data_IF_825313883702
#
_entry.id   IF_825313883702
#
_cell.length_a   1.000
_cell.length_b   1.000
_cell.length_c   1.000
_cell.angle_alpha   90.00
_cell.angle_beta   90.00
_cell.angle_gamma   90.00
#
_symmetry.space_group_name_H-M   'P 1'
#
loop_
_entity.id
_entity.type
_entity.pdbx_description
1 polymer ?
#
# COMPACT_ATOMS: atom_id res chain seq x y z
N UNK A 1 14.05 7.26 -5.95
CA UNK A 1 12.52 7.52 -6.08
C UNK A 1 11.51 6.22 -6.35
N UNK A 2 10.92 6.20 -5.48
CA UNK A 2 9.78 5.34 -5.23
C UNK A 2 8.57 5.48 -6.11
N UNK A 3 8.29 4.90 -7.21
CA UNK A 3 7.28 4.77 -8.59
C UNK A 3 5.72 4.81 -7.35
N UNK A 4 5.09 6.16 -7.83
CA UNK A 4 3.78 6.04 -7.15
C UNK A 4 2.80 5.21 -8.68
N UNK A 5 2.10 4.12 -7.24
CA UNK A 5 1.03 3.69 -8.15
C UNK A 5 -0.08 4.38 -8.54
N UNK A 6 -1.01 5.02 -7.15
CA UNK A 6 -1.67 6.17 -7.27
C UNK A 6 -1.97 6.87 -6.10
N UNK A 7 -2.84 7.45 -6.34
CA UNK A 7 -3.30 8.79 -4.83
C UNK A 7 -4.75 8.80 -4.84
N UNK A 8 -5.11 8.48 -3.58
CA UNK A 8 -6.56 8.77 -3.50
C UNK A 8 -6.78 9.25 -2.06
N UNK A 9 -8.28 10.06 -1.67
CA UNK A 9 -8.31 10.23 -0.07
C UNK A 9 -7.13 11.20 0.75
N UNK A 10 -6.33 11.60 -0.15
CA UNK A 10 -5.42 12.55 0.75
C UNK A 10 -4.67 11.09 1.01
N UNK A 11 -4.22 10.41 0.57
CA UNK A 11 -3.11 9.08 0.52
C UNK A 11 -2.65 8.85 -0.55
N UNK A 12 -1.30 8.32 -0.35
CA UNK A 12 -0.59 8.61 -1.49
C UNK A 12 0.34 6.62 -1.54
N UNK A 13 -0.25 5.74 -2.38
CA UNK A 13 0.38 4.49 -2.43
C UNK A 13 1.76 3.89 -3.37
N UNK A 14 2.57 3.14 -2.80
CA UNK A 14 3.60 2.92 -3.78
C UNK A 14 4.14 1.88 -3.22
N UNK A 15 5.07 1.28 -3.79
CA UNK A 15 5.96 0.18 -3.44
C UNK A 15 7.97 0.67 -2.96
N UNK A 16 8.08 0.36 -2.32
CA UNK A 16 9.85 0.18 -2.03
C UNK A 16 10.33 -0.75 -3.14
N UNK A 17 11.29 -0.53 -3.75
CA UNK A 17 12.03 -1.19 -4.76
C UNK A 17 13.07 -2.41 -4.39
N UNK A 18 13.63 -2.07 -3.02
CA UNK A 18 14.76 -2.60 -2.25
C UNK A 18 14.28 -3.31 -0.68
N UNK A 19 12.78 -3.78 -0.53
CA UNK A 19 12.24 -4.16 0.16
C UNK A 19 11.83 -5.87 -0.13
N UNK A 20 11.13 -6.56 0.85
CA UNK A 20 11.17 -7.89 0.65
C UNK A 20 9.85 -8.56 -0.91
N UNK A 21 10.46 -9.63 -0.88
CA UNK A 21 9.63 -10.49 -2.15
C UNK A 21 7.73 -10.46 -1.92
N UNK A 22 7.83 -10.59 -0.70
CA UNK A 22 6.16 -10.61 -0.13
C UNK A 22 5.42 -9.47 -0.98
N UNK A 23 4.24 -9.54 -1.57
CA UNK A 23 3.70 -8.47 -2.48
C UNK A 23 2.93 -7.74 -1.14
N UNK A 24 3.41 -6.76 -1.00
CA UNK A 24 2.81 -5.30 0.07
C UNK A 24 2.98 -3.45 -0.68
N UNK A 25 2.17 -2.89 -0.24
CA UNK A 25 1.83 -1.57 -0.51
C UNK A 25 2.08 -0.69 0.48
N UNK A 26 2.67 0.31 0.56
CA UNK A 26 3.10 1.31 1.26
C UNK A 26 1.98 2.39 0.85
N UNK A 27 1.65 2.98 2.11
CA UNK A 27 0.54 4.26 2.03
C UNK A 27 1.09 5.36 3.41
N UNK A 28 1.32 6.40 2.44
CA UNK A 28 1.42 7.72 3.18
C UNK A 28 0.69 8.99 2.98
N UNK A 29 0.15 8.36 4.32
CA UNK A 29 -1.01 10.35 4.72
C UNK A 29 -0.15 11.28 5.42
N UNK A 30 -1.15 11.96 5.51
CA UNK A 30 -0.38 13.61 5.80
C UNK A 30 0.33 13.47 7.17
N UNK A 31 0.00 12.43 8.17
CA UNK A 31 0.73 12.31 9.73
C UNK A 31 1.41 11.32 9.58
N UNK A 32 1.52 10.25 9.13
CA UNK A 32 1.80 8.76 9.33
C UNK A 32 1.90 8.55 7.98
N UNK A 33 2.09 7.09 7.74
CA UNK A 33 2.19 5.98 7.23
C UNK A 33 1.95 4.31 7.55
N UNK A 34 1.55 3.87 6.66
CA UNK A 34 1.04 2.38 6.94
C UNK A 34 1.55 0.82 5.92
N UNK A 35 1.77 -0.07 5.83
CA UNK A 35 2.37 -0.74 4.96
C UNK A 35 1.22 -1.82 4.83
N UNK A 36 0.68 -2.25 4.31
CA UNK A 36 -0.15 -3.45 4.01
C UNK A 36 0.21 -4.76 3.52
N UNK A 37 0.19 -5.81 3.43
CA UNK A 37 0.66 -7.39 2.72
C UNK A 37 -1.04 -7.59 1.63
N UNK A 38 -0.52 -7.80 0.47
CA UNK A 38 -1.80 -7.96 -0.25
C UNK A 38 -1.66 -9.69 -0.34
N UNK A 39 -1.24 -10.62 0.23
CA UNK A 39 -1.03 -12.25 0.03
C UNK A 39 -0.24 -12.48 1.94
N UNK A 40 -1.30 -13.63 2.21
CA UNK A 40 -2.38 -14.25 1.57
C UNK A 40 -3.45 -13.68 1.76
N UNK A 41 -3.64 -12.67 2.71
CA UNK A 41 -4.67 -11.63 2.12
C UNK A 41 -4.43 -10.10 3.04
N UNK A 42 -5.50 -9.29 2.58
CA UNK A 42 -5.43 -7.77 2.46
C UNK A 42 -4.93 -7.42 4.11
N UNK A 43 -4.15 -7.19 5.06
CA UNK A 43 -3.61 -6.97 6.18
C UNK A 43 -2.97 -6.12 6.73
N UNK A 44 -3.11 -5.27 7.69
CA UNK A 44 -2.01 -4.13 7.79
C UNK A 44 -0.59 -5.01 9.00
N UNK A 45 0.45 -4.30 7.68
CA UNK A 45 1.50 -5.17 8.40
C UNK A 45 2.27 -4.37 9.55
N UNK A 46 2.45 -2.83 9.19
CA UNK A 46 2.82 -1.77 10.32
C UNK A 46 2.15 -0.51 10.31
N UNK A 47 1.70 0.18 11.31
CA UNK A 47 1.26 1.32 10.77
C UNK A 47 2.08 2.65 11.91
N UNK A 48 2.19 3.56 11.55
CA UNK A 48 2.80 4.91 12.24
C UNK A 48 2.10 6.19 11.94
N UNK A 49 2.03 6.63 12.93
CA UNK A 49 0.81 8.14 12.83
C UNK A 49 -0.47 8.43 12.49
N UNK A 50 -0.72 7.18 11.54
CA UNK A 50 -2.16 7.42 11.30
C UNK A 50 -3.41 6.50 12.18
N UNK A 51 -4.34 7.50 12.35
CA UNK A 51 -5.51 7.08 12.91
C UNK A 51 -6.58 5.61 12.66
N UNK A 52 -7.11 5.04 13.82
CA UNK A 52 -7.37 4.07 13.38
C UNK A 52 -8.30 3.90 12.38
N UNK A 53 -9.57 5.42 12.26
CA UNK A 53 -10.29 5.75 11.27
C UNK A 53 -9.80 6.21 9.82
N UNK A 54 -8.07 6.54 9.75
CA UNK A 54 -7.56 6.43 8.66
C UNK A 54 -6.83 5.36 7.91
N UNK A 55 -6.66 4.52 9.01
CA UNK A 55 -5.97 2.92 8.15
C UNK A 55 -7.32 2.32 8.32
N UNK A 56 -8.56 2.00 8.19
CA UNK A 56 -9.77 1.36 7.88
C UNK A 56 -10.13 2.02 6.64
N UNK A 57 -9.55 3.39 6.23
CA UNK A 57 -10.14 4.09 4.74
C UNK A 57 -9.39 3.44 4.04
N UNK A 58 -7.75 3.76 4.45
CA UNK A 58 -6.62 3.08 3.81
C UNK A 58 -6.92 1.51 3.52
N UNK A 59 -7.64 0.82 4.21
CA UNK A 59 -7.61 -0.82 3.71
C UNK A 59 -8.94 -0.24 3.21
N UNK A 60 -9.83 -0.17 2.92
CA UNK A 60 -10.94 -0.31 2.20
C UNK A 60 -10.41 0.16 0.78
N UNK A 61 -9.63 1.53 0.63
CA UNK A 61 -8.59 1.99 -0.79
C UNK A 61 -7.96 0.85 -1.15
N UNK A 62 -7.39 -0.02 -0.68
CA UNK A 62 -6.49 -1.31 -0.65
C UNK A 62 -6.98 -2.11 -1.40
N UNK A 63 -8.43 -2.69 -0.49
CA UNK A 63 -9.46 -3.69 -1.28
C UNK A 63 -10.07 -3.16 -2.86
N UNK A 64 -10.45 -1.82 -2.74
CA UNK A 64 -10.87 -1.62 -4.00
C UNK A 64 -10.45 -1.22 -4.60
N UNK A 65 -8.89 -1.20 -4.97
CA UNK A 65 -7.37 -1.02 -5.62
C UNK A 65 -7.13 -2.43 -6.12
N UNK A 66 -7.17 -3.51 -5.12
CA UNK A 66 -6.33 -4.57 -5.17
C UNK A 66 -5.99 -5.23 -6.86
N UNK A 67 -6.82 -5.32 -7.32
CA UNK A 67 -6.24 -5.45 -9.05
C UNK A 67 -5.37 -4.94 -9.24
N UNK A 68 -5.67 -3.28 -9.04
CA UNK A 68 -4.50 -2.62 -9.66
C UNK A 68 -3.24 -2.21 -9.01
N UNK A 69 -3.50 -2.52 -7.70
CA UNK A 69 -2.16 -2.58 -6.91
C UNK A 69 -1.26 -4.21 -7.14
N UNK A 70 -1.97 -5.20 -7.89
CA UNK A 70 -1.34 -6.43 -7.84
C UNK A 70 -0.82 -6.52 -9.44
N UNK A 71 -1.17 -5.93 -9.84
CA UNK A 71 -0.95 -5.53 -11.61
C UNK A 71 0.01 -4.64 -11.55
N UNK A 72 0.30 -3.62 -10.92
CA UNK A 72 1.50 -2.95 -10.64
C UNK A 72 2.63 -3.42 -10.21
N UNK A 73 2.42 -4.04 -9.12
CA UNK A 73 3.52 -5.05 -8.52
C UNK A 73 4.32 -6.13 -9.31
N UNK A 74 3.21 -6.72 -10.48
CA UNK A 74 3.86 -7.29 -11.51
C UNK A 74 4.78 -7.05 -12.31
N UNK A 75 4.77 -5.75 -12.94
CA UNK A 75 4.95 -4.75 -13.61
C UNK A 75 6.47 -3.92 -13.25
N UNK A 76 6.20 -4.06 -11.95
CA UNK A 76 7.41 -3.05 -11.26
C UNK A 76 8.22 -4.53 -10.83
N UNK A 77 7.97 -5.71 -10.47
CA UNK A 77 8.73 -6.95 -9.86
C UNK A 77 8.65 -7.95 -11.18
N UNK A 78 9.56 -7.26 -12.20
CA UNK A 78 9.55 -8.80 -12.70
C UNK A 78 10.28 -9.23 -12.13
N UNK A 79 10.73 -10.72 -12.18
CA UNK A 79 11.22 -11.43 -11.45
C UNK A 79 12.59 -11.67 -12.13
#
# INVERSE_FOLDING_TARGET
MSPTIFREGGFRFYFFSREEPRMHVHVQGQNGEAKFWLEPAIEVAQHTGLSRREISEVQRLVQEHENDIRNAWHKHFPG
#
